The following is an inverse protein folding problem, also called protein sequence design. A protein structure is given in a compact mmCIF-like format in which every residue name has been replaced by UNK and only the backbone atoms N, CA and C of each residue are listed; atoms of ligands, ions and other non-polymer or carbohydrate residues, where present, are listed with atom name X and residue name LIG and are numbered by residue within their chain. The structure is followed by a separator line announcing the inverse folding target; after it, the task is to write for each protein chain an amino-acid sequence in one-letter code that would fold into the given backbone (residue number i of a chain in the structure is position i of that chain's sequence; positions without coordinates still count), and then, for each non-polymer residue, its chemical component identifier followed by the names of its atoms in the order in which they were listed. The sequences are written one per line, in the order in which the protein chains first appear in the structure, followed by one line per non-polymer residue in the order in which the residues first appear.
data_IF_094211939600
#
_entry.id   IF_094211939600
#
_cell.length_a   1.000
_cell.length_b   1.000
_cell.length_c   1.000
_cell.angle_alpha   90.00
_cell.angle_beta   90.00
_cell.angle_gamma   90.00
#
_symmetry.space_group_name_H-M   'P 1'
#
loop_
_entity.id
_entity.type
_entity.pdbx_description
1 polymer ?
#
# COMPACT_ATOMS: atom_id res chain seq x y z
N UNK A 1 57.23 23.91 32.19
CA UNK A 1 56.81 22.93 31.83
C UNK A 1 55.21 23.58 31.42
N UNK A 2 54.46 23.71 30.52
CA UNK A 2 53.04 23.80 30.11
C UNK A 2 52.47 23.03 29.46
N UNK A 3 51.46 22.15 30.00
CA UNK A 3 51.11 20.75 29.40
C UNK A 3 49.70 21.16 28.64
N UNK A 4 49.66 21.21 27.76
CA UNK A 4 48.75 21.05 26.40
C UNK A 4 47.73 20.11 26.49
N UNK A 5 46.48 20.47 27.14
CA UNK A 5 45.35 19.66 26.85
C UNK A 5 44.68 19.71 25.65
N UNK A 6 44.98 18.36 25.51
CA UNK A 6 44.16 17.64 24.30
C UNK A 6 42.92 17.75 24.38
N UNK A 7 41.74 18.94 23.88
CA UNK A 7 40.01 18.19 23.88
C UNK A 7 39.64 17.50 23.13
N UNK A 8 39.78 16.08 23.19
CA UNK A 8 39.01 15.44 22.01
C UNK A 8 37.45 15.49 22.33
N UNK A 9 37.11 16.49 20.83
CA UNK A 9 35.56 16.62 20.21
C UNK A 9 35.52 15.22 19.84
N UNK A 10 34.11 14.72 20.45
CA UNK A 10 33.71 13.29 20.08
C UNK A 10 32.31 13.93 19.62
N UNK A 11 32.69 13.60 17.83
CA UNK A 11 31.51 13.72 16.84
C UNK A 11 30.56 12.95 16.98
N UNK A 12 29.17 12.63 17.72
CA UNK A 12 28.16 12.28 17.48
C UNK A 12 27.60 12.02 16.10
N UNK A 13 27.95 11.45 15.36
CA UNK A 13 26.96 11.04 14.36
C UNK A 13 25.70 10.60 14.59
N UNK A 14 24.73 11.77 13.73
CA UNK A 14 23.33 11.22 14.08
C UNK A 14 23.36 10.65 12.57
N UNK A 15 23.03 9.16 12.78
CA UNK A 15 22.60 8.29 12.27
C UNK A 15 21.07 8.48 11.61
N UNK A 16 20.79 9.40 10.68
CA UNK A 16 19.15 9.45 10.36
C UNK A 16 19.19 7.76 9.76
N UNK A 17 18.21 7.37 10.42
CA UNK A 17 17.38 6.19 10.19
C UNK A 17 16.35 6.91 9.05
N UNK A 18 16.81 6.51 7.83
CA UNK A 18 16.53 6.78 6.16
C UNK A 18 14.88 5.78 6.93
N UNK A 19 14.17 6.09 6.98
CA UNK A 19 12.46 5.73 6.22
C UNK A 19 12.77 4.63 5.44
N UNK A 20 13.13 3.10 5.36
CA UNK A 20 13.48 2.23 4.57
C UNK A 20 11.63 2.14 3.59
N UNK A 21 11.74 2.34 2.74
CA UNK A 21 10.60 1.39 1.85
C UNK A 21 10.39 0.38 2.41
N UNK A 22 9.11 0.15 2.61
CA UNK A 22 8.73 -1.11 3.13
C UNK A 22 8.98 -2.70 2.68
N UNK A 23 9.90 -3.35 2.50
CA UNK A 23 9.78 -4.78 2.58
C UNK A 23 9.07 -5.51 2.30
N UNK A 24 8.28 -5.97 1.50
CA UNK A 24 6.80 -7.32 1.76
C UNK A 24 7.85 -8.09 1.18
N UNK A 25 8.85 -8.62 0.87
CA UNK A 25 9.81 -9.84 0.47
C UNK A 25 9.19 -10.66 1.13
N UNK A 26 8.23 -12.08 0.96
CA UNK A 26 8.45 -13.35 1.82
C UNK A 26 6.96 -12.78 2.85
N UNK A 27 6.57 -11.64 2.42
CA UNK A 27 5.33 -11.28 3.64
C UNK A 27 4.22 -12.25 2.99
N UNK A 28 3.22 -12.55 3.87
CA UNK A 28 1.59 -12.97 3.19
C UNK A 28 0.80 -12.27 3.76
N UNK A 29 0.85 -11.53 4.61
CA UNK A 29 0.13 -10.12 5.65
C UNK A 29 0.40 -9.06 5.63
N UNK A 30 0.22 -8.20 5.17
CA UNK A 30 0.37 -6.52 4.99
C UNK A 30 -1.01 -5.76 4.74
N UNK A 31 -0.58 -4.79 5.03
CA UNK A 31 -1.30 -3.58 5.44
C UNK A 31 -1.31 -2.36 4.15
N UNK A 32 -2.24 -2.18 3.30
CA UNK A 32 -2.12 -1.16 1.95
C UNK A 32 -2.80 -0.07 2.54
N UNK A 33 -2.10 1.34 2.29
CA UNK A 33 -2.93 2.96 2.42
C UNK A 33 -3.60 3.27 1.10
N UNK A 34 -4.58 3.32 0.70
CA UNK A 34 -4.84 4.33 -0.65
C UNK A 34 -4.49 5.69 0.15
N UNK A 35 -3.68 6.87 -0.96
CA UNK A 35 -3.13 8.23 -0.56
C UNK A 35 -3.90 9.29 -1.60
N UNK A 36 -3.73 8.65 -2.72
CA UNK A 36 -4.49 9.30 -4.15
C UNK A 36 -5.19 8.29 -5.20
N UNK A 37 -6.21 8.99 -5.89
CA UNK A 37 -6.70 8.14 -6.40
C UNK A 37 -7.34 9.08 -7.64
N UNK A 38 -7.48 8.27 -9.12
CA UNK A 38 -7.98 9.65 -10.22
C UNK A 38 -9.34 8.68 -10.86
N UNK A 39 -10.40 9.31 -11.15
CA UNK A 39 -11.60 9.03 -11.30
C UNK A 39 -11.91 8.91 -12.89
N UNK A 40 -12.20 8.66 -13.53
CA UNK A 40 -12.51 8.44 -15.30
C UNK A 40 -13.67 8.28 -15.36
N UNK A 41 -14.73 9.20 -15.89
CA UNK A 41 -15.87 8.39 -16.49
C UNK A 41 -15.82 8.29 -18.28
N UNK A 42 -16.77 7.50 -18.55
CA UNK A 42 -17.09 6.98 -20.04
C UNK A 42 -17.45 7.99 -21.16
N UNK A 43 -17.42 9.42 -20.87
CA UNK A 43 -17.13 10.65 -21.57
C UNK A 43 -16.03 11.21 -21.70
N UNK A 44 -15.10 11.02 -20.84
CA UNK A 44 -13.63 11.36 -21.09
C UNK A 44 -13.23 11.82 -20.21
N UNK A 45 -14.45 12.47 -19.28
CA UNK A 45 -13.72 13.55 -18.31
C UNK A 45 -13.19 12.54 -16.75
N UNK A 46 -12.56 13.55 -16.18
CA UNK A 46 -11.40 12.59 -15.01
C UNK A 46 -11.29 14.07 -13.53
N UNK A 47 -11.15 13.38 -13.08
CA UNK A 47 -11.57 14.29 -11.29
C UNK A 47 -10.33 12.97 -10.65
N UNK A 48 -9.12 14.25 -9.84
CA UNK A 48 -8.16 13.37 -9.01
C UNK A 48 -8.33 13.71 -7.25
N UNK A 49 -7.65 13.24 -6.52
CA UNK A 49 -7.92 13.83 -5.34
C UNK A 49 -7.53 12.64 -4.25
N UNK A 50 -8.16 12.85 -2.71
CA UNK A 50 -7.68 12.24 -2.00
C UNK A 50 -8.13 10.79 -2.19
N UNK A 51 -8.03 9.72 -2.14
CA UNK A 51 -8.89 8.14 -2.37
C UNK A 51 -10.09 7.82 -1.44
N UNK A 52 -10.10 8.53 -0.39
CA UNK A 52 -11.62 8.84 0.77
C UNK A 52 -12.65 9.67 -0.32
N UNK A 53 -12.56 9.90 -1.08
CA UNK A 53 -12.95 11.25 -2.18
C UNK A 53 -13.97 10.80 -2.82
N UNK A 54 -13.51 9.38 -3.20
CA UNK A 54 -14.54 8.27 -4.41
C UNK A 54 -14.78 6.78 -3.50
N UNK A 55 -15.06 7.06 -2.63
CA UNK A 55 -15.23 5.79 -1.46
C UNK A 55 -14.59 4.28 -1.85
N UNK A 56 -13.20 4.94 -1.36
CA UNK A 56 -12.20 4.27 -1.83
C UNK A 56 -11.41 3.93 -0.53
N UNK A 57 -12.11 2.76 0.40
CA UNK A 57 -11.23 2.68 1.59
C UNK A 57 -9.73 2.86 2.02
N UNK A 58 -9.69 3.92 3.24
CA UNK A 58 -8.51 4.26 3.25
C UNK A 58 -7.38 3.36 3.44
N UNK A 59 -8.00 2.07 4.32
CA UNK A 59 -7.08 0.90 4.76
C UNK A 59 -7.21 0.26 4.02
N UNK A 60 -6.64 -0.80 3.74
CA UNK A 60 -6.97 -2.37 3.57
C UNK A 60 -6.16 -3.42 3.65
N UNK A 61 -6.50 -4.60 4.42
CA UNK A 61 -5.51 -5.60 5.03
C UNK A 61 -5.64 -6.53 3.75
N UNK A 62 -4.51 -6.61 3.56
CA UNK A 62 -4.21 -8.07 2.18
C UNK A 62 -3.53 -9.04 3.04
N UNK A 63 -4.48 -10.39 2.79
CA UNK A 63 -3.74 -11.89 3.55
C UNK A 63 -3.77 -12.31 2.64
N UNK A 64 -2.33 -13.21 1.50
CA UNK A 64 -2.35 -13.70 0.53
C UNK A 64 -2.75 -15.33 0.80
N UNK A 65 -2.40 -15.72 2.09
CA UNK A 65 -2.28 -17.21 2.90
C UNK A 65 -3.92 -17.74 2.55
N UNK A 66 -4.94 -16.55 2.41
CA UNK A 66 -6.37 -16.80 3.15
C UNK A 66 -7.13 -16.20 1.39
N UNK A 67 -6.20 -15.59 0.68
CA UNK A 67 -6.83 -15.08 -0.74
C UNK A 67 -8.02 -14.42 -0.34
N UNK A 68 -7.97 -12.99 0.54
CA UNK A 68 -8.75 -11.75 0.67
C UNK A 68 -8.04 -10.57 0.64
N UNK A 69 -9.15 -9.58 0.45
CA UNK A 69 -8.93 -8.28 1.01
C UNK A 69 -9.99 -8.02 2.16
N UNK A 70 -9.29 -7.63 3.23
CA UNK A 70 -10.33 -6.97 4.52
C UNK A 70 -10.30 -5.53 4.44
N UNK A 71 -11.54 -4.60 4.43
CA UNK A 71 -11.21 -3.17 4.94
C UNK A 71 -11.03 -3.43 6.65
N UNK A 72 -10.41 -2.11 7.27
CA UNK A 72 -10.57 -2.08 8.72
C UNK A 72 -11.26 -1.22 9.34
N UNK A 73 -11.29 -1.29 10.62
CA UNK A 73 -12.03 -0.51 11.24
C UNK A 73 -11.89 1.16 10.98
N UNK A 74 -10.73 1.36 10.97
CA UNK A 74 -10.38 2.95 10.12
C UNK A 74 -10.86 3.28 9.08
N UNK A 75 -11.53 2.22 8.65
CA UNK A 75 -11.59 2.92 7.39
C UNK A 75 -13.07 2.88 7.26
N UNK A 76 -13.61 2.55 8.10
CA UNK A 76 -15.19 3.15 8.34
C UNK A 76 -16.27 1.93 7.85
N UNK A 77 -15.76 0.93 7.18
CA UNK A 77 -16.59 -0.44 7.03
C UNK A 77 -15.84 -1.57 7.23
N UNK A 78 -16.50 -2.84 7.31
CA UNK A 78 -16.46 -3.95 7.67
C UNK A 78 -16.91 -4.99 6.39
N UNK A 79 -15.79 -5.27 5.47
CA UNK A 79 -16.08 -5.91 4.41
C UNK A 79 -14.79 -7.22 4.15
N UNK A 80 -14.93 -8.27 3.20
CA UNK A 80 -14.27 -8.89 3.13
C UNK A 80 -14.59 -9.18 1.51
N UNK A 81 -13.36 -9.26 0.62
CA UNK A 81 -13.58 -9.50 -0.86
C UNK A 81 -12.34 -10.60 -1.05
N UNK A 82 -12.84 -11.91 -1.55
CA UNK A 82 -11.67 -12.95 -2.14
C UNK A 82 -10.64 -12.46 -3.11
N UNK A 83 -9.40 -12.97 -2.89
CA UNK A 83 -8.57 -12.82 -4.29
C UNK A 83 -9.15 -13.88 -5.20
N UNK A 84 -9.39 -13.84 -6.26
CA UNK A 84 -9.59 -14.82 -6.98
C UNK A 84 -8.46 -14.98 -8.26
N UNK A 85 -7.53 -14.63 -8.31
CA UNK A 85 -6.47 -14.63 -9.00
C UNK A 85 -5.16 -14.09 -8.19
N UNK A 86 -4.18 -14.66 -8.03
CA UNK A 86 -3.08 -14.00 -7.37
C UNK A 86 -1.67 -14.58 -8.00
N UNK A 87 -0.68 -13.65 -8.93
CA UNK A 87 0.83 -14.11 -9.01
C UNK A 87 1.48 -13.29 -8.08
N UNK A 88 2.83 -13.97 -7.85
CA UNK A 88 3.75 -13.48 -6.98
C UNK A 88 5.31 -13.70 -8.34
N UNK A 89 5.68 -13.05 -8.71
CA UNK A 89 6.54 -12.97 -9.82
C UNK A 89 8.05 -11.80 -9.39
N UNK A 90 9.02 -12.20 -9.95
CA UNK A 90 9.94 -11.49 -10.33
C UNK A 90 9.78 -10.05 -9.26
N UNK A 91 9.40 -9.97 -8.12
CA UNK A 91 9.76 -8.73 -6.88
C UNK A 91 8.36 -7.93 -7.21
N UNK A 92 7.27 -8.88 -7.75
CA UNK A 92 5.96 -8.30 -8.12
C UNK A 92 4.59 -8.75 -7.46
N UNK A 93 3.71 -8.35 -6.76
CA UNK A 93 2.37 -9.13 -6.54
C UNK A 93 1.10 -8.37 -7.17
N UNK A 94 0.75 -9.65 -7.65
CA UNK A 94 -0.53 -9.26 -8.30
C UNK A 94 -1.85 -9.71 -7.76
N UNK A 95 -3.00 -8.74 -7.73
CA UNK A 95 -4.31 -9.49 -7.22
C UNK A 95 -4.90 -8.93 -8.08
N UNK A 96 -5.76 -10.22 -8.65
CA UNK A 96 -7.18 -9.43 -8.94
C UNK A 96 -8.69 -10.37 -8.51
N UNK A 97 -9.62 -9.54 -8.34
CA UNK A 97 -10.63 -9.90 -7.90
C UNK A 97 -11.90 -9.51 -8.53
N UNK A 98 -13.41 -9.80 -8.28
CA UNK A 98 -14.37 -8.99 -8.65
C UNK A 98 -15.49 -9.23 -7.40
N UNK A 99 -15.68 -7.63 -7.16
CA UNK A 99 -16.85 -7.70 -6.13
C UNK A 99 -17.51 -5.89 -6.49
N UNK A 100 -19.32 -6.48 -6.03
CA UNK A 100 -20.38 -5.48 -6.07
C UNK A 100 -20.32 -5.05 -7.75
N UNK A 101 -19.86 -5.47 -9.05
CA UNK A 101 -19.89 -5.17 -10.05
C UNK A 101 -18.52 -4.28 -10.49
N UNK A 102 -17.44 -4.55 -9.55
CA UNK A 102 -16.33 -3.79 -9.89
C UNK A 102 -15.62 -4.88 -9.89
N UNK A 103 -14.96 -4.86 -10.76
CA UNK A 103 -13.55 -5.34 -11.43
C UNK A 103 -12.20 -4.86 -10.80
N UNK A 104 -11.51 -5.63 -10.18
CA UNK A 104 -10.17 -5.06 -9.46
C UNK A 104 -8.71 -5.77 -9.44
N UNK A 105 -7.81 -5.05 -9.89
CA UNK A 105 -6.62 -5.45 -10.00
C UNK A 105 -5.63 -4.92 -9.07
N UNK A 106 -4.66 -5.15 -8.22
CA UNK A 106 -3.57 -4.98 -7.67
C UNK A 106 -1.99 -4.72 -8.49
N UNK A 107 -1.46 -4.13 -8.38
CA UNK A 107 0.41 -4.44 -8.38
C UNK A 107 0.92 -4.26 -7.58
N UNK A 108 1.83 -4.94 -6.87
CA UNK A 108 2.39 -4.38 -5.61
C UNK A 108 3.33 -4.66 -5.86
N UNK A 109 4.84 -3.70 -5.73
CA UNK A 109 6.39 -3.82 -5.79
C UNK A 109 7.09 -4.42 -4.70
N UNK A 110 7.19 -5.40 -4.32
CA UNK A 110 7.91 -6.21 -3.21
C UNK A 110 8.75 -5.73 -2.66
N UNK A 111 9.57 -4.71 -3.06
CA UNK A 111 11.15 -4.18 -2.02
C UNK A 111 10.77 -2.86 -1.72
N UNK A 112 9.95 -2.44 -2.43
CA UNK A 112 8.92 -0.82 -1.75
C UNK A 112 8.18 -0.70 -1.31
N UNK A 113 6.83 -1.31 -1.25
CA UNK A 113 5.42 -1.84 -1.18
C UNK A 113 4.44 -0.44 -1.97
N UNK A 114 4.97 -0.25 -2.69
CA UNK A 114 4.56 0.84 -3.54
C UNK A 114 3.41 0.03 -4.45
N UNK A 115 2.25 0.41 -4.19
CA UNK A 115 0.56 -0.19 -5.04
C UNK A 115 0.32 0.48 -6.27
N UNK A 116 -0.44 -0.12 -7.10
CA UNK A 116 -1.23 0.88 -7.52
C UNK A 116 -2.65 -0.12 -7.78
N UNK A 117 -3.77 0.36 -7.97
CA UNK A 117 -4.92 -0.55 -8.37
C UNK A 117 -5.81 0.21 -9.47
N UNK A 118 -6.05 -0.50 -10.28
CA UNK A 118 -6.65 -0.41 -11.03
C UNK A 118 -8.23 -1.02 -10.92
N UNK A 119 -9.14 -0.07 -11.14
CA UNK A 119 -10.93 -0.45 -10.43
C UNK A 119 -11.79 0.12 -11.74
N UNK A 120 -12.45 -1.03 -12.12
CA UNK A 120 -13.46 -0.71 -13.61
C UNK A 120 -14.60 -1.38 -13.12
N UNK A 121 -15.82 -0.48 -13.20
CA UNK A 121 -17.10 -0.34 -13.24
C UNK A 121 -17.64 -0.27 -15.01
N UNK A 122 -18.96 -0.06 -14.76
CA UNK A 122 -19.55 -0.07 -16.34
C UNK A 122 -19.03 1.06 -17.15
N UNK A 123 -18.91 1.95 -16.57
CA UNK A 123 -18.90 3.48 -17.12
C UNK A 123 -17.79 4.14 -16.32
N UNK A 124 -17.48 3.77 -15.32
CA UNK A 124 -16.03 4.56 -14.35
C UNK A 124 -14.84 3.53 -14.18
N UNK A 125 -13.77 4.16 -14.81
CA UNK A 125 -12.46 3.81 -14.20
C UNK A 125 -11.58 4.43 -13.14
N UNK A 126 -11.24 3.61 -11.98
CA UNK A 126 -10.43 4.24 -11.28
C UNK A 126 -9.31 3.98 -11.13
N UNK A 127 -7.92 4.56 -10.77
CA UNK A 127 -6.63 4.57 -10.46
C UNK A 127 -6.26 4.70 -9.37
N UNK A 128 -6.20 3.64 -8.10
CA UNK A 128 -5.37 4.09 -6.78
C UNK A 128 -4.14 4.33 -6.55
N UNK A 129 -3.42 5.20 -6.34
CA UNK A 129 -1.92 4.58 -5.81
C UNK A 129 -1.50 5.04 -3.84
N UNK A 130 -0.61 4.10 -3.11
CA UNK A 130 -0.77 4.02 -2.55
C UNK A 130 0.51 2.84 -1.74
N UNK A 131 0.85 2.87 -0.60
CA UNK A 131 1.62 1.63 0.00
C UNK A 131 1.32 0.97 0.92
N UNK A 132 1.94 -0.27 0.67
CA UNK A 132 2.17 -1.41 1.65
C UNK A 132 3.23 -1.76 2.67
N UNK A 133 2.74 -2.13 3.74
CA UNK A 133 3.59 -2.02 4.93
C UNK A 133 2.84 -3.71 5.54
N UNK A 134 4.05 -4.54 5.80
CA UNK A 134 3.97 -5.82 6.80
C UNK A 134 3.79 -5.86 8.00
N UNK A 135 2.35 -6.31 8.39
CA UNK A 135 1.23 -6.59 9.34
C UNK A 135 1.97 -7.64 10.01
N UNK A 136 2.64 -7.15 11.06
CA UNK A 136 3.24 -7.70 12.12
C UNK A 136 1.88 -8.18 12.57
N UNK A 137 2.31 -9.86 13.09
CA UNK A 137 1.19 -10.40 14.48
C UNK A 137 1.78 -9.66 15.23
N UNK A 138 0.48 -9.36 15.90
CA UNK A 138 1.00 -8.91 17.27
C UNK A 138 1.52 -9.83 18.37
N UNK A 139 2.67 -10.04 18.93
CA UNK A 139 2.84 -11.02 19.85
C UNK A 139 1.58 -11.33 20.83
#
# INVERSE_FOLDING_TARGET
MRLAGVTLAAVLGLAGTAARADDLTGQQRFLCSASHATICYADGECDSGPAWSWDVPQFIEVDLENKRLSTTKASGESRTTPILNLQRESGHIVLQGYENKRAFSFLIDEKTGWVTVAIARKDVAVSVFGACTPKTSAP
#
